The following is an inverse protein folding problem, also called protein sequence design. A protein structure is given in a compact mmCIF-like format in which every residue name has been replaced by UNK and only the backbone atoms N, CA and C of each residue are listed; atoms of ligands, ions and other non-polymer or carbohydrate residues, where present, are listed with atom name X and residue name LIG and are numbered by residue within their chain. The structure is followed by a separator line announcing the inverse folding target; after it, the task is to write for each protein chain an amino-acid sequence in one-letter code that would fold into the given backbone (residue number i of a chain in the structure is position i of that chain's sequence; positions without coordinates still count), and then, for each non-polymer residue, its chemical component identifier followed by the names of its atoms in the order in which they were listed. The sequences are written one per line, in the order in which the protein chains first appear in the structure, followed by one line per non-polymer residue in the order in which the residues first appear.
data_IF_331956575118
#
_entry.id   IF_331956575118
#
_cell.length_a   1.000
_cell.length_b   1.000
_cell.length_c   1.000
_cell.angle_alpha   90.00
_cell.angle_beta   90.00
_cell.angle_gamma   90.00
#
_symmetry.space_group_name_H-M   'P 1'
#
loop_
_entity.id
_entity.type
_entity.pdbx_description
1 polymer ?
#
# COMPACT_ATOMS: atom_id res chain seq x y z
N UNK A 1 -4.92 -4.46 28.00
CA UNK A 1 -4.26 -3.51 26.85
C UNK A 1 -5.73 -4.29 25.86
N UNK A 2 -6.15 -3.71 25.14
CA UNK A 2 -6.44 -4.82 23.73
C UNK A 2 -5.75 -5.21 23.04
N UNK A 3 -5.76 -6.67 23.20
CA UNK A 3 -4.51 -7.38 22.05
C UNK A 3 -5.26 -7.90 20.49
N UNK A 4 -4.61 -7.97 19.93
CA UNK A 4 -5.12 -7.90 18.35
C UNK A 4 -4.97 -9.75 18.59
N UNK A 5 -6.34 -10.38 17.78
CA UNK A 5 -6.34 -11.58 17.46
C UNK A 5 -6.23 -12.25 16.47
N UNK A 6 -5.66 -13.50 16.03
CA UNK A 6 -5.26 -13.89 14.19
C UNK A 6 -6.23 -13.44 13.54
N UNK A 7 -6.59 -12.67 12.66
CA UNK A 7 -7.54 -12.91 11.38
C UNK A 7 -8.93 -12.39 12.56
N UNK A 8 -9.63 -12.59 11.48
CA UNK A 8 -11.36 -12.46 11.58
C UNK A 8 -11.96 -11.50 10.83
N UNK A 9 -13.17 -11.46 10.88
CA UNK A 9 -14.38 -10.51 10.02
C UNK A 9 -14.62 -9.57 10.73
N UNK A 10 -14.47 -7.91 10.07
CA UNK A 10 -14.55 -6.56 10.60
C UNK A 10 -15.41 -6.13 9.38
N UNK A 11 -16.07 -5.25 10.09
CA UNK A 11 -17.24 -4.50 9.52
C UNK A 11 -17.84 -3.75 9.49
N UNK A 12 -18.05 -1.85 9.14
CA UNK A 12 -18.36 -0.85 9.33
C UNK A 12 -17.99 0.14 8.73
N UNK A 13 -18.08 1.50 9.11
CA UNK A 13 -17.63 2.41 8.06
C UNK A 13 -16.14 3.17 8.38
N UNK A 14 -15.33 2.39 9.72
CA UNK A 14 -14.08 2.02 9.89
C UNK A 14 -13.87 1.31 11.35
N UNK A 15 -13.11 1.08 11.07
CA UNK A 15 -12.09 0.66 12.02
C UNK A 15 -10.65 -0.03 12.05
N UNK A 16 -10.01 -1.15 13.03
CA UNK A 16 -8.49 -1.07 13.06
C UNK A 16 -8.35 -2.69 12.78
N UNK A 17 -7.29 -3.18 12.52
CA UNK A 17 -6.87 -4.55 12.12
C UNK A 17 -5.85 -4.62 12.67
N UNK A 18 -4.74 -5.18 13.06
CA UNK A 18 -3.33 -5.96 13.40
C UNK A 18 -2.84 -7.19 13.55
N UNK A 19 -1.46 -7.31 13.61
CA UNK A 19 -0.97 -8.47 13.89
C UNK A 19 -1.25 -9.18 15.10
N UNK A 20 -1.17 -10.22 15.21
CA UNK A 20 -1.34 -11.24 16.84
C UNK A 20 -0.81 -10.83 17.56
N UNK A 21 -1.15 -9.87 19.14
CA UNK A 21 0.17 -9.92 19.72
C UNK A 21 0.55 -8.16 19.62
N UNK A 22 0.26 -7.22 18.72
CA UNK A 22 0.48 -6.22 18.69
C UNK A 22 0.12 -5.21 19.83
N UNK A 23 0.89 -4.57 20.49
CA UNK A 23 2.60 -3.97 19.79
C UNK A 23 3.65 -5.08 20.72
N UNK A 24 3.23 -6.00 20.27
CA UNK A 24 4.03 -7.16 21.06
C UNK A 24 4.64 -8.01 19.80
N UNK A 25 5.44 -8.80 19.72
CA UNK A 25 6.48 -9.76 18.60
C UNK A 25 5.04 -10.70 18.26
N UNK A 26 5.12 -11.26 16.79
CA UNK A 26 4.09 -11.34 16.21
C UNK A 26 4.35 -13.26 16.70
N UNK A 27 3.74 -14.20 16.10
CA UNK A 27 4.41 -15.46 16.58
C UNK A 27 4.80 -15.67 15.34
N UNK A 28 5.57 -16.81 15.15
CA UNK A 28 6.05 -17.24 14.38
C UNK A 28 5.01 -18.05 13.54
N UNK A 29 5.34 -18.69 12.05
CA UNK A 29 4.46 -19.48 11.80
C UNK A 29 2.93 -19.23 11.51
N UNK A 30 2.49 -18.19 11.54
CA UNK A 30 0.96 -17.62 12.09
C UNK A 30 0.86 -17.43 10.58
N UNK A 31 -0.61 -17.54 9.75
CA UNK A 31 -1.34 -17.16 8.81
C UNK A 31 -2.92 -16.70 9.15
N UNK A 32 -2.66 -14.99 9.55
CA UNK A 32 -3.93 -14.73 10.07
C UNK A 32 -4.92 -13.92 8.40
N UNK A 33 -5.75 -13.78 8.70
CA UNK A 33 -6.63 -13.39 7.79
C UNK A 33 -8.05 -12.72 8.15
N UNK A 34 -7.86 -10.97 7.85
CA UNK A 34 -8.84 -10.25 7.60
C UNK A 34 -9.94 -10.11 6.75
N UNK A 35 -10.97 -10.11 6.67
CA UNK A 35 -12.17 -10.37 5.92
C UNK A 35 -12.79 -8.88 6.25
N UNK A 36 -12.61 -7.09 5.36
CA UNK A 36 -13.05 -6.30 5.60
C UNK A 36 -14.25 -5.83 4.76
N UNK A 37 -15.30 -5.94 5.48
CA UNK A 37 -16.77 -5.09 4.49
C UNK A 37 -17.00 -3.78 5.11
N UNK A 38 -17.12 -2.88 4.65
CA UNK A 38 -17.60 -1.29 4.29
C UNK A 38 -19.30 -1.41 3.53
N UNK A 39 -19.93 -0.78 4.12
CA UNK A 39 -21.30 -0.56 3.50
C UNK A 39 -21.29 -0.49 1.86
N UNK A 40 -22.48 -0.44 1.41
CA UNK A 40 -22.09 -1.36 -0.14
C UNK A 40 -22.84 0.08 -0.47
N UNK A 41 -21.82 0.40 -1.40
CA UNK A 41 -21.79 1.41 -2.59
C UNK A 41 -20.52 2.30 -2.27
N UNK A 42 -19.72 1.82 -1.16
CA UNK A 42 -18.41 2.57 -0.47
C UNK A 42 -17.30 1.41 -1.44
N UNK A 43 -16.24 2.00 -1.23
CA UNK A 43 -14.85 1.17 -1.36
C UNK A 43 -14.10 1.41 0.23
N UNK A 44 -13.46 0.12 0.19
CA UNK A 44 -12.73 0.14 1.60
C UNK A 44 -11.39 1.01 0.92
N UNK A 45 -10.93 2.03 2.66
CA UNK A 45 -9.41 2.23 2.37
C UNK A 45 -8.73 1.66 3.27
N UNK A 46 -6.94 1.08 3.32
CA UNK A 46 -6.50 0.59 4.24
C UNK A 46 -5.52 1.25 4.40
N UNK A 47 -4.87 2.18 5.66
CA UNK A 47 -4.16 2.84 5.31
C UNK A 47 -2.97 2.41 6.81
N UNK A 48 -1.79 1.73 7.17
CA UNK A 48 -0.77 1.08 7.96
C UNK A 48 -0.65 2.50 8.82
N UNK A 49 -0.71 2.20 10.39
CA UNK A 49 -0.45 3.37 11.11
C UNK A 49 1.35 2.87 11.44
N UNK A 50 1.43 1.76 11.58
CA UNK A 50 2.80 0.99 11.74
C UNK A 50 2.94 -0.56 11.32
N UNK A 51 4.16 -0.23 10.61
CA UNK A 51 4.60 -1.68 9.93
C UNK A 51 6.02 -2.01 10.24
N UNK A 52 6.50 -3.05 10.93
CA UNK A 52 7.46 -4.12 11.03
C UNK A 52 7.83 -5.63 11.22
N UNK A 53 7.92 -6.05 9.85
CA UNK A 53 8.12 -7.87 9.77
C UNK A 53 9.53 -7.87 9.00
N UNK A 54 9.76 -9.04 9.46
CA UNK A 54 11.19 -9.42 8.38
C UNK A 54 11.20 -8.80 7.48
N UNK A 55 12.46 -8.63 6.76
CA UNK A 55 12.65 -7.78 5.82
C UNK A 55 13.77 -8.79 4.45
N UNK A 56 12.43 -8.80 3.40
CA UNK A 56 13.12 -9.93 1.99
C UNK A 56 13.22 -8.86 0.80
N UNK A 57 13.97 -9.44 -0.38
CA UNK A 57 13.68 -9.00 -1.11
C UNK A 57 13.20 -8.75 -2.03
N UNK A 58 12.04 -10.22 -1.75
CA UNK A 58 10.86 -11.00 -2.39
C UNK A 58 9.72 -10.86 -1.64
N UNK A 59 9.98 -10.14 -0.37
CA UNK A 59 8.93 -10.43 1.07
C UNK A 59 8.64 -12.05 0.46
N UNK A 60 9.56 -13.10 0.80
CA UNK A 60 9.20 -14.25 0.79
C UNK A 60 9.18 -14.72 2.47
N UNK A 61 9.43 -14.62 2.95
CA UNK A 61 9.32 -15.12 4.73
C UNK A 61 7.84 -14.20 5.59
N UNK A 62 8.30 -13.16 5.99
CA UNK A 62 7.13 -12.60 6.29
C UNK A 62 6.75 -11.57 5.58
N UNK A 63 5.22 -11.74 5.25
CA UNK A 63 4.78 -10.33 4.54
C UNK A 63 3.06 -10.35 5.01
N UNK A 64 2.67 -9.03 4.54
CA UNK A 64 1.03 -8.99 4.36
C UNK A 64 0.93 -8.50 2.91
N UNK A 65 -0.19 -9.56 2.25
CA UNK A 65 -0.96 -9.34 0.96
C UNK A 65 -1.99 -8.77 1.64
N UNK A 66 -2.48 -7.84 0.41
CA UNK A 66 -4.03 -6.82 0.17
C UNK A 66 -4.31 -7.64 -0.75
N UNK A 67 -5.65 -7.73 -1.36
CA UNK A 67 -6.35 -8.41 -2.07
C UNK A 67 -7.66 -7.35 -2.03
N UNK A 68 -8.51 -7.71 -3.35
CA UNK A 68 -9.56 -6.64 -4.04
C UNK A 68 -10.27 -8.14 -3.19
N UNK A 69 -11.55 -7.82 -2.84
CA UNK A 69 -13.31 -8.46 -2.41
C UNK A 69 -12.76 -9.86 -0.76
N UNK A 70 -12.98 -10.68 -0.90
CA UNK A 70 -13.18 -11.31 0.19
C UNK A 70 -12.18 -13.04 -0.60
N UNK A 71 -12.34 -13.12 -1.71
CA UNK A 71 -11.57 -14.48 -2.07
C UNK A 71 -11.69 -13.86 -3.59
N UNK A 72 -10.66 -14.41 -3.96
CA UNK A 72 -9.97 -14.82 -5.70
C UNK A 72 -9.84 -13.70 -6.18
N UNK A 73 -9.78 -12.53 -5.51
CA UNK A 73 -10.05 -11.09 -6.03
C UNK A 73 -8.10 -10.83 -6.13
N UNK A 74 -7.89 -10.12 -7.47
CA UNK A 74 -6.86 -9.79 -7.43
C UNK A 74 -6.10 -8.62 -6.52
N UNK A 75 -4.65 -9.16 -6.36
CA UNK A 75 -3.54 -8.79 -5.26
C UNK A 75 -3.47 -7.06 -5.54
N UNK A 76 -3.64 -5.97 -4.50
CA UNK A 76 -3.57 -4.89 -4.60
C UNK A 76 -1.86 -4.83 -4.26
N UNK A 77 -1.48 -5.18 -3.19
CA UNK A 77 0.40 -5.35 -3.27
C UNK A 77 0.46 -6.43 -2.04
N UNK A 78 1.88 -6.84 -1.81
CA UNK A 78 3.10 -7.37 -1.17
C UNK A 78 3.84 -6.27 -0.25
N UNK A 79 3.80 -6.70 1.08
CA UNK A 79 4.86 -5.49 1.56
C UNK A 79 5.27 -6.28 3.00
N UNK A 80 6.67 -6.03 3.40
CA UNK A 80 7.63 -6.77 3.88
C UNK A 80 8.26 -5.53 4.63
N UNK A 81 8.86 -5.49 5.46
CA UNK A 81 9.48 -4.69 6.36
C UNK A 81 9.12 -3.64 6.86
N UNK A 82 9.44 -2.50 6.92
CA UNK A 82 9.30 -1.13 7.97
C UNK A 82 8.80 0.08 7.08
N UNK A 83 8.59 -0.21 5.98
CA UNK A 83 8.38 0.89 4.71
C UNK A 83 6.95 0.84 4.21
N UNK A 84 5.94 1.93 4.97
CA UNK A 84 4.44 1.86 4.95
C UNK A 84 4.15 2.11 3.22
N UNK A 85 3.56 1.46 2.62
CA UNK A 85 3.00 1.96 1.54
C UNK A 85 1.71 2.94 1.86
N UNK A 86 1.20 3.86 0.54
CA UNK A 86 0.01 4.53 0.90
C UNK A 86 -1.05 3.91 1.20
N UNK A 87 -1.66 4.78 1.36
CA UNK A 87 -3.23 4.43 1.71
C UNK A 87 -3.88 3.17 -0.03
N UNK A 88 -4.15 2.05 0.64
CA UNK A 88 -4.81 1.29 -0.30
C UNK A 88 -5.99 1.24 -0.47
N UNK A 89 -6.41 1.19 -1.58
CA UNK A 89 -7.97 1.36 -1.78
C UNK A 89 -8.02 0.13 -2.52
N UNK A 90 -9.44 -0.48 -2.36
CA UNK A 90 -10.20 -1.84 -3.05
C UNK A 90 -11.29 -1.50 -4.30
N UNK A 91 -11.54 -1.97 -5.23
CA UNK A 91 -12.48 -1.63 -6.21
C UNK A 91 -13.64 -1.85 -5.95
N UNK A 92 -14.08 -2.44 -4.61
CA UNK A 92 -15.41 -2.67 -4.50
C UNK A 92 -15.55 -2.62 -2.47
N UNK A 93 -16.94 -3.14 -1.99
CA UNK A 93 -16.73 -2.68 -0.88
C UNK A 93 -16.13 -3.65 0.15
N UNK A 94 -15.13 -4.27 0.02
CA UNK A 94 -14.93 -5.56 0.35
C UNK A 94 -13.21 -5.67 0.20
N UNK A 95 -12.26 -6.34 1.19
CA UNK A 95 -10.76 -6.28 0.95
C UNK A 95 -10.41 -6.96 2.10
N UNK A 96 -9.54 -8.10 1.32
CA UNK A 96 -8.92 -8.80 2.17
C UNK A 96 -7.19 -8.83 2.64
N UNK A 97 -7.31 -8.69 3.91
CA UNK A 97 -5.72 -9.05 4.37
C UNK A 97 -5.44 -10.08 5.03
N UNK A 98 -4.00 -10.65 4.41
CA UNK A 98 -3.30 -11.75 4.64
C UNK A 98 -2.20 -11.26 5.54
N UNK A 99 -1.47 -11.35 6.54
CA UNK A 99 -0.21 -11.80 7.32
C UNK A 99 0.25 -13.07 7.17
N UNK A 100 1.33 -13.55 6.57
CA UNK A 100 1.65 -14.56 6.85
C UNK A 100 3.20 -14.34 7.77
N UNK A 101 3.62 -15.57 8.46
CA UNK A 101 5.01 -15.23 9.15
C UNK A 101 5.71 -16.75 9.09
N UNK A 102 6.64 -16.81 8.82
CA UNK A 102 7.74 -18.08 8.84
C UNK A 102 8.38 -18.85 10.11
N UNK A 103 9.26 -19.28 10.48
CA UNK A 103 9.72 -19.85 11.48
C UNK A 103 10.64 -19.18 12.37
N UNK A 104 11.80 -18.41 12.00
CA UNK A 104 12.18 -17.05 12.31
C UNK A 104 12.13 -16.16 11.97
N UNK A 105 12.91 -15.27 12.93
CA UNK A 105 12.99 -13.78 13.19
C UNK A 105 11.27 -12.83 12.87
N UNK A 106 10.79 -12.66 14.28
CA UNK A 106 9.86 -11.50 13.80
C UNK A 106 10.16 -10.18 14.57
N UNK A 107 9.72 -9.43 13.58
CA UNK A 107 9.67 -7.70 14.62
C UNK A 107 8.19 -7.43 15.23
N UNK A 108 7.59 -6.21 15.39
CA UNK A 108 6.28 -5.91 16.28
C UNK A 108 4.82 -5.86 15.58
N UNK A 109 5.59 -6.44 13.74
CA UNK A 109 4.26 -6.43 12.80
C UNK A 109 3.17 -4.99 12.40
N UNK A 110 2.16 -5.47 12.79
CA UNK A 110 1.52 -4.36 11.90
C UNK A 110 0.16 -3.61 12.80
N UNK A 111 -0.28 -2.57 12.35
CA UNK A 111 -2.03 -2.11 13.04
C UNK A 111 -2.19 -1.38 11.28
N UNK A 112 -3.27 -1.34 10.62
CA UNK A 112 -3.85 -0.29 9.91
C UNK A 112 -5.57 -0.32 10.15
N UNK A 113 -5.39 0.92 10.05
CA UNK A 113 -6.83 1.50 10.15
C UNK A 113 -7.35 1.15 8.40
N UNK A 114 -8.76 0.93 8.64
CA UNK A 114 -9.81 0.97 7.66
C UNK A 114 -10.90 1.65 7.79
N UNK A 115 -11.45 2.20 6.70
CA UNK A 115 -12.59 3.40 6.33
C UNK A 115 -12.51 3.25 5.20
N UNK A 116 -14.53 2.93 5.15
CA UNK A 116 -15.31 3.37 3.88
C UNK A 116 -15.00 4.77 3.03
N UNK A 117 -15.58 4.95 1.95
CA UNK A 117 -15.22 6.12 1.29
C UNK A 117 -15.73 5.71 0.23
N UNK A 118 -16.60 7.04 -0.36
CA UNK A 118 -17.44 7.08 -1.24
C UNK A 118 -16.55 7.32 -2.78
N UNK A 119 -17.02 6.05 -3.50
CA UNK A 119 -16.37 5.44 -5.37
C UNK A 119 -16.26 6.55 -5.97
N UNK A 120 -17.16 7.58 -5.93
CA UNK A 120 -16.74 9.28 -5.90
C UNK A 120 -15.70 10.38 -5.61
N UNK A 121 -15.77 10.11 -4.72
CA UNK A 121 -14.64 10.77 -3.45
C UNK A 121 -13.14 10.48 -4.60
N UNK A 122 -12.89 10.07 -5.53
CA UNK A 122 -11.69 10.08 -6.43
C UNK A 122 -10.93 11.52 -6.37
N UNK A 123 -11.62 12.16 -6.59
CA UNK A 123 -11.35 13.34 -6.40
C UNK A 123 -10.32 13.72 -5.16
N UNK A 124 -8.81 14.09 -4.68
CA UNK A 124 -8.78 14.95 -3.72
C UNK A 124 -7.81 14.39 -2.57
N UNK A 125 -8.39 13.25 -2.23
CA UNK A 125 -7.38 12.31 -1.44
C UNK A 125 -6.72 11.01 -1.51
N UNK A 126 -7.51 10.31 -2.44
CA UNK A 126 -6.66 9.08 -2.49
C UNK A 126 -6.12 8.69 -3.94
N UNK A 127 -5.46 8.67 -4.04
CA UNK A 127 -4.26 8.75 -5.25
C UNK A 127 -4.17 7.26 -5.60
N UNK A 128 -2.91 6.43 -6.71
CA UNK A 128 -2.67 5.40 -6.99
C UNK A 128 -3.57 4.17 -8.02
N UNK A 129 -3.25 2.95 -7.24
CA UNK A 129 -4.10 2.27 -8.28
C UNK A 129 -3.42 1.40 -9.32
N UNK A 130 -4.18 0.18 -10.19
CA UNK A 130 -3.24 -0.87 -11.04
C UNK A 130 -3.49 -0.18 -12.48
N UNK A 131 -2.76 0.28 -12.90
CA UNK A 131 -2.82 0.66 -14.60
C UNK A 131 -2.25 -0.43 -15.16
N UNK A 132 -3.32 -1.22 -16.39
CA UNK A 132 -2.97 -2.26 -17.33
C UNK A 132 -2.85 -1.53 -18.59
N UNK A 133 -3.51 -0.69 -18.93
CA UNK A 133 -3.28 0.00 -20.33
C UNK A 133 -1.71 -0.34 -21.21
N UNK A 134 -1.99 -0.42 -22.48
CA UNK A 134 -0.57 -0.15 -22.94
C UNK A 134 0.32 1.11 -22.78
N UNK A 135 -0.70 2.40 -23.23
CA UNK A 135 -0.14 3.54 -22.40
C UNK A 135 -0.93 4.39 -21.75
N UNK A 136 -0.41 5.10 -21.17
CA UNK A 136 -1.27 6.43 -20.37
C UNK A 136 -0.41 7.33 -19.51
N UNK A 137 -1.23 7.86 -18.58
CA UNK A 137 -0.52 8.90 -17.75
C UNK A 137 -1.38 8.80 -16.45
N UNK A 138 -0.56 9.25 -15.16
CA UNK A 138 -1.37 9.99 -14.10
C UNK A 138 -0.35 10.83 -13.33
N UNK A 139 -1.15 11.03 -12.41
CA UNK A 139 -0.67 12.40 -11.29
C UNK A 139 -1.13 12.54 -9.93
N UNK A 140 -0.37 13.22 -9.49
CA UNK A 140 -0.81 13.62 -8.07
C UNK A 140 -2.08 14.48 -8.30
N UNK A 141 -2.18 14.30 -6.74
CA UNK A 141 -3.77 14.56 -6.69
C UNK A 141 -3.73 16.05 -6.48
N UNK A 142 -5.04 16.68 -7.10
CA UNK A 142 -5.66 18.22 -7.19
C UNK A 142 -4.44 18.81 -8.71
N UNK A 143 -3.77 18.01 -8.96
CA UNK A 143 -3.12 18.63 -10.74
C UNK A 143 -3.71 18.57 -11.77
N UNK A 144 -3.96 19.59 -12.50
CA UNK A 144 -2.93 20.92 -12.50
C UNK A 144 -3.51 22.15 -11.63
N UNK A 145 -4.32 22.03 -11.11
CA UNK A 145 -5.19 22.63 -10.51
C UNK A 145 -4.76 23.76 -9.41
N UNK A 146 -4.05 22.62 -8.96
CA UNK A 146 -3.74 23.04 -7.10
C UNK A 146 -2.41 22.26 -6.79
N UNK A 147 -1.98 22.87 -5.85
CA UNK A 147 -0.94 21.53 -4.80
C UNK A 147 -1.41 20.45 -4.42
N UNK A 148 -0.85 19.09 -4.28
CA UNK A 148 -0.60 17.76 -3.78
C UNK A 148 -0.95 18.29 -2.08
N UNK A 149 -2.29 17.17 -1.36
CA UNK A 149 -2.13 17.32 -0.04
C UNK A 149 -1.20 16.99 0.78
N UNK A 150 -0.91 17.25 2.01
CA UNK A 150 0.00 17.49 2.60
C UNK A 150 -0.67 15.57 3.38
N UNK A 151 0.42 14.82 3.53
CA UNK A 151 0.32 13.61 4.70
C UNK A 151 -0.11 12.39 3.21
N UNK A 152 -0.34 12.77 1.86
CA UNK A 152 -1.14 11.86 0.91
C UNK A 152 0.35 11.09 0.60
N UNK A 153 0.12 9.60 0.95
CA UNK A 153 0.68 8.40 -0.32
C UNK A 153 0.15 7.55 -1.13
N UNK A 154 0.58 8.07 -2.57
CA UNK A 154 -0.18 7.18 -3.75
C UNK A 154 1.07 5.99 -4.04
N UNK A 155 0.32 4.81 -3.99
CA UNK A 155 0.95 3.88 -5.10
C UNK A 155 0.42 3.51 -6.67
N UNK A 156 0.89 3.34 -7.44
CA UNK A 156 1.10 3.02 -8.97
C UNK A 156 1.41 1.61 -9.02
N UNK A 157 0.48 0.83 -9.50
CA UNK A 157 1.07 -0.58 -9.77
C UNK A 157 0.87 -1.25 -11.13
N UNK A 158 2.12 -0.68 -11.94
CA UNK A 158 1.72 -0.09 -13.55
C UNK A 158 2.46 -1.86 -14.08
N UNK A 159 1.22 -2.52 -14.87
CA UNK A 159 1.69 -3.31 -15.29
C UNK A 159 1.48 -4.25 -17.02
N UNK A 160 2.64 -4.46 -17.76
CA UNK A 160 2.61 -4.27 -18.52
C UNK A 160 2.68 -5.98 -19.19
N UNK A 161 1.93 -6.77 -20.44
CA UNK A 161 1.67 -7.94 -20.94
C UNK A 161 3.33 -8.91 -20.81
N UNK A 162 3.24 -9.83 -20.79
CA UNK A 162 4.19 -10.54 -20.58
C UNK A 162 5.33 -10.16 -21.93
N UNK A 163 6.45 -10.39 -21.33
CA UNK A 163 7.52 -10.27 -22.68
C UNK A 163 7.47 -8.07 -22.83
N UNK A 164 6.80 -7.56 -22.10
CA UNK A 164 6.98 -5.90 -22.51
C UNK A 164 7.89 -5.75 -21.43
N UNK A 165 8.45 -4.00 -21.83
CA UNK A 165 9.33 -3.50 -20.82
C UNK A 165 7.70 -2.39 -20.77
N UNK A 166 8.05 -1.31 -19.41
CA UNK A 166 7.50 -0.45 -18.96
C UNK A 166 8.29 0.58 -19.18
N UNK A 167 8.43 1.59 -19.86
CA UNK A 167 8.91 3.34 -20.06
C UNK A 167 7.87 3.72 -19.24
N UNK A 168 8.65 4.52 -18.28
CA UNK A 168 7.90 5.81 -17.30
C UNK A 168 8.80 7.10 -17.63
N UNK A 169 8.22 8.02 -18.12
CA UNK A 169 8.60 9.41 -18.07
C UNK A 169 7.99 10.16 -17.51
N UNK A 170 8.82 10.89 -16.67
CA UNK A 170 8.20 12.10 -15.98
C UNK A 170 8.01 13.45 -16.67
N UNK A 171 7.13 13.72 -17.36
CA UNK A 171 7.24 15.03 -18.08
C UNK A 171 7.95 16.84 -16.87
N UNK A 172 6.54 16.43 -15.61
CA UNK A 172 7.13 17.51 -14.77
C UNK A 172 7.18 16.72 -13.63
N UNK A 173 7.79 17.61 -12.87
CA UNK A 173 7.94 17.28 -11.38
C UNK A 173 8.13 18.60 -10.62
N UNK A 174 7.48 18.44 -9.44
CA UNK A 174 7.76 19.40 -8.86
C UNK A 174 6.87 18.51 -7.20
N UNK A 175 8.16 18.67 -6.07
CA UNK A 175 8.15 17.61 -5.17
C UNK A 175 8.80 18.84 -4.29
N UNK A 176 8.59 18.48 -3.05
CA UNK A 176 9.75 19.27 -1.68
C UNK A 176 10.68 18.90 -1.78
N UNK A 177 11.86 19.77 -1.90
CA UNK A 177 13.32 19.74 -2.06
C UNK A 177 13.56 19.48 -0.58
N UNK A 178 14.57 18.50 -0.38
CA UNK A 178 15.30 18.22 0.79
C UNK A 178 16.71 17.14 0.22
N UNK A 179 17.74 17.23 0.82
CA UNK A 179 18.84 16.72 0.70
C UNK A 179 19.26 15.01 0.49
N UNK A 180 18.37 14.49 1.30
CA UNK A 180 17.93 13.00 1.59
C UNK A 180 16.41 12.58 1.36
N UNK A 181 15.69 13.50 0.43
CA UNK A 181 14.24 13.24 0.02
C UNK A 181 13.50 12.77 1.59
N UNK A 182 13.63 13.34 2.94
CA UNK A 182 13.25 12.89 4.14
C UNK A 182 11.60 13.18 4.40
N UNK A 183 10.93 14.04 3.63
CA UNK A 183 9.59 14.80 3.69
C UNK A 183 8.99 14.39 2.66
N UNK A 184 8.73 14.71 1.26
CA UNK A 184 8.46 14.13 0.01
C UNK A 184 9.09 14.30 -0.86
N UNK A 185 8.48 12.63 -1.50
CA UNK A 185 9.36 12.12 -2.28
C UNK A 185 8.62 11.16 -3.44
N UNK A 186 8.85 10.73 -4.31
CA UNK A 186 8.60 9.66 -5.53
C UNK A 186 9.54 8.73 -5.36
N UNK A 187 9.15 7.54 -4.91
CA UNK A 187 10.21 6.44 -4.91
C UNK A 187 9.56 5.36 -6.55
N UNK A 188 10.61 4.96 -6.71
CA UNK A 188 10.37 3.87 -8.07
C UNK A 188 10.77 2.21 -8.12
N UNK A 189 10.23 1.15 -7.93
CA UNK A 189 10.48 0.21 -7.70
C UNK A 189 10.53 -0.59 -8.71
N UNK A 190 11.18 -1.84 -9.32
CA UNK A 190 11.26 -2.47 -9.77
C UNK A 190 10.33 -4.03 -9.65
N UNK A 191 8.99 -4.27 -10.50
CA UNK A 191 8.52 -5.19 -10.37
C UNK A 191 7.09 -4.74 -8.92
N UNK A 192 6.16 -5.42 -8.50
CA UNK A 192 4.76 -5.03 -8.49
C UNK A 192 5.12 -5.07 -6.44
N UNK A 193 6.19 -4.88 -5.60
CA UNK A 193 6.78 -5.05 -4.51
C UNK A 193 6.55 -3.74 -4.15
N UNK A 194 6.81 -2.96 -3.08
CA UNK A 194 7.62 -2.07 -2.35
C UNK A 194 8.32 -1.96 -1.48
N UNK A 195 9.70 -2.20 -1.87
CA UNK A 195 10.89 -3.26 -1.18
C UNK A 195 11.72 -1.98 -1.34
N UNK A 196 12.30 -1.81 -0.40
CA UNK A 196 13.94 -0.85 -0.74
C UNK A 196 15.08 -1.91 -1.41
N UNK A 197 15.32 -2.71 -1.69
CA UNK A 197 16.08 -3.73 -2.32
C UNK A 197 15.54 -3.58 -3.78
N UNK A 198 14.61 -3.37 -4.23
CA UNK A 198 13.55 -3.08 -5.32
C UNK A 198 13.52 -1.48 -6.22
N UNK A 199 14.19 -0.55 -5.36
CA UNK A 199 13.99 0.53 -5.41
C UNK A 199 15.22 1.11 -6.31
N UNK A 200 14.88 1.61 -7.54
CA UNK A 200 15.23 2.16 -9.02
C UNK A 200 15.65 3.40 -8.01
N UNK A 201 15.13 3.91 -7.88
CA UNK A 201 15.63 5.59 -6.79
C UNK A 201 14.18 6.38 -5.73
N UNK A 202 14.64 7.27 -5.44
CA UNK A 202 13.89 7.63 -4.75
C UNK A 202 14.31 9.36 -5.39
N UNK A 203 13.78 10.41 -5.30
CA UNK A 203 13.18 11.57 -5.76
C UNK A 203 12.33 12.53 -5.22
N UNK A 204 12.88 13.77 -5.36
CA UNK A 204 12.59 15.06 -4.64
C UNK A 204 12.97 15.97 -5.38
N UNK A 205 12.40 17.21 -5.25
CA UNK A 205 12.61 18.63 -5.86
C UNK A 205 12.10 18.70 -7.41
N UNK A 206 11.91 20.06 -8.18
CA UNK A 206 11.75 20.30 -9.19
C UNK A 206 12.54 20.14 -10.66
N UNK A 207 13.25 18.89 -10.59
CA UNK A 207 14.00 18.28 -11.78
C UNK A 207 13.41 17.19 -11.48
N UNK A 208 12.87 16.89 -13.47
CA UNK A 208 12.28 15.47 -13.49
C UNK A 208 13.14 14.46 -13.44
N UNK A 209 13.11 13.39 -12.89
CA UNK A 209 14.02 12.11 -13.00
C UNK A 209 14.49 11.86 -14.52
N UNK A 210 15.88 11.31 -14.98
CA UNK A 210 16.02 10.89 -16.12
C UNK A 210 15.80 9.46 -15.85
#
# INVERSE_FOLDING_TARGET
RPTFTCGGVVSGESGFIGSEGFPGVYPPNSKCTWKITVPEGKVVVLSFRYLDLESDNLCRYDFVDIYNGHANGQRIGRFCGTVKPGALVSNSNKMLVQMTSDANTAGSGFIAKFSAAEPHERGDQYCGGRLEKPSGSFQTPNWPERDYPAGVTCSWHIVAPKNQLIELKFEKFDVERDNYCRYDYVAVFNGGEINDAKRIGKYCGDSPPA
#
